data_IF_445939717701
#
_entry.id   IF_445939717701
#
_cell.length_a   1.000
_cell.length_b   1.000
_cell.length_c   1.000
_cell.angle_alpha   90.00
_cell.angle_beta   90.00
_cell.angle_gamma   90.00
#
_symmetry.space_group_name_H-M   'P 1'
#
loop_
_entity.id
_entity.type
_entity.pdbx_description
1 polymer ?
#
# COMPACT_ATOMS: atom_id res chain seq x y z
N UNK A 1 7.55 -11.62 -20.85
CA UNK A 1 8.00 -10.68 -19.95
C UNK A 1 8.02 -10.80 -18.46
N UNK A 2 8.99 -10.30 -17.53
CA UNK A 2 9.27 -10.16 -16.47
C UNK A 2 7.87 -9.05 -15.63
N UNK A 3 6.80 -9.66 -14.65
CA UNK A 3 6.12 -8.61 -14.06
C UNK A 3 6.57 -7.40 -13.77
N UNK A 4 6.28 -6.34 -13.82
CA UNK A 4 6.24 -4.87 -12.95
C UNK A 4 4.85 -4.39 -12.29
N UNK A 5 5.72 -4.47 -11.08
CA UNK A 5 4.38 -4.19 -10.12
C UNK A 5 4.80 -2.62 -9.81
N UNK A 6 4.05 -1.88 -9.64
CA UNK A 6 4.08 -0.21 -8.58
C UNK A 6 3.47 -0.40 -7.46
N UNK A 7 3.85 0.03 -6.47
CA UNK A 7 2.71 0.24 -5.56
C UNK A 7 2.94 1.73 -5.03
N UNK A 8 1.85 2.52 -4.87
CA UNK A 8 1.62 4.27 -4.69
C UNK A 8 0.88 3.89 -3.06
N UNK A 9 1.61 3.94 -2.53
CA UNK A 9 1.70 4.47 -0.87
C UNK A 9 1.04 5.82 -0.27
N UNK A 10 0.53 6.10 0.87
CA UNK A 10 0.67 7.64 1.16
C UNK A 10 2.01 7.65 2.16
N UNK A 11 1.73 6.65 3.38
CA UNK A 11 2.65 6.23 4.27
C UNK A 11 3.80 5.71 4.43
N UNK A 12 4.74 5.49 5.02
CA UNK A 12 5.74 4.48 5.28
C UNK A 12 5.23 3.57 6.13
N UNK A 13 4.62 2.11 5.71
CA UNK A 13 4.12 1.19 6.82
C UNK A 13 2.76 0.48 5.54
N UNK A 14 1.87 1.36 5.17
CA UNK A 14 0.86 1.07 4.52
C UNK A 14 0.93 0.17 3.46
N UNK A 15 2.04 0.05 2.68
CA UNK A 15 2.61 -1.20 1.59
C UNK A 15 2.20 -2.44 2.25
N UNK A 16 2.95 -2.48 3.43
CA UNK A 16 3.16 -3.44 4.39
C UNK A 16 1.76 -4.37 4.69
N UNK A 17 1.47 -3.49 5.31
CA UNK A 17 -0.27 -3.68 6.27
C UNK A 17 -1.13 -4.06 5.40
N UNK A 18 -1.42 -3.38 4.20
CA UNK A 18 -2.08 -3.60 2.85
C UNK A 18 -1.63 -4.98 2.12
N UNK A 19 -0.61 -4.95 1.43
CA UNK A 19 0.05 -5.84 0.44
C UNK A 19 1.18 -6.30 0.66
N UNK A 20 1.94 -6.52 1.67
CA UNK A 20 3.17 -6.73 1.81
C UNK A 20 4.03 -8.15 1.50
N UNK A 21 2.52 -9.18 1.86
CA UNK A 21 2.34 -11.03 1.54
C UNK A 21 2.38 -11.03 0.32
N UNK A 22 1.99 -9.68 -0.84
CA UNK A 22 1.33 -9.93 -1.41
C UNK A 22 2.85 -10.11 -3.18
N UNK A 23 3.84 -8.81 -2.44
CA UNK A 23 4.84 -8.40 -2.44
C UNK A 23 5.48 -9.18 -2.75
N UNK A 24 5.81 -10.49 -1.15
CA UNK A 24 6.79 -11.03 -1.52
C UNK A 24 6.72 -12.01 -1.95
N UNK A 25 5.47 -12.29 -2.74
CA UNK A 25 4.97 -13.79 -3.73
C UNK A 25 5.30 -12.77 -4.96
N UNK A 26 5.18 -11.74 -4.97
CA UNK A 26 6.03 -11.45 -6.57
C UNK A 26 7.19 -10.98 -6.98
N UNK A 27 7.88 -11.36 -5.78
CA UNK A 27 9.62 -11.70 -5.92
C UNK A 27 9.77 -12.45 -5.73
N UNK A 28 9.04 -13.85 -5.26
CA UNK A 28 9.53 -15.32 -5.32
C UNK A 28 9.27 -15.87 -6.73
N UNK A 29 8.02 -14.89 -7.63
CA UNK A 29 7.54 -15.22 -8.88
C UNK A 29 9.00 -14.35 -9.66
N UNK A 30 9.29 -13.62 -9.16
CA UNK A 30 10.36 -13.04 -10.15
C UNK A 30 10.30 -11.38 -10.77
N UNK A 31 9.09 -10.71 -9.98
CA UNK A 31 8.75 -9.52 -10.26
C UNK A 31 9.95 -8.34 -10.15
N UNK A 32 9.19 -7.07 -10.85
CA UNK A 32 10.22 -6.09 -10.53
C UNK A 32 9.30 -5.30 -9.81
N UNK A 33 9.62 -4.91 -8.75
CA UNK A 33 8.83 -4.70 -7.84
C UNK A 33 9.21 -2.88 -6.63
N UNK A 34 8.42 -1.65 -7.23
CA UNK A 34 8.52 -0.53 -7.17
C UNK A 34 7.86 -0.50 -6.41
N UNK A 35 8.04 0.69 -4.96
CA UNK A 35 7.44 1.32 -3.95
C UNK A 35 7.55 2.67 -4.18
N UNK A 36 6.61 3.47 -3.94
CA UNK A 36 6.67 4.62 -3.93
C UNK A 36 5.55 5.85 -2.67
N UNK A 37 6.40 5.97 -1.87
CA UNK A 37 5.40 6.70 -0.60
C UNK A 37 5.47 8.36 -1.14
N UNK A 38 4.11 8.90 -1.14
CA UNK A 38 4.00 10.00 -1.37
C UNK A 38 3.94 11.40 0.04
N UNK A 39 3.87 10.68 0.74
CA UNK A 39 4.14 11.72 2.07
C UNK A 39 5.21 11.22 2.79
N UNK A 40 5.51 12.30 3.43
CA UNK A 40 6.51 12.11 3.82
C UNK A 40 6.26 11.30 5.59
N UNK A 41 5.05 11.47 6.16
CA UNK A 41 4.99 10.56 7.29
C UNK A 41 5.05 11.26 8.43
N UNK A 42 5.81 12.91 8.90
CA UNK A 42 6.40 13.20 9.37
C UNK A 42 5.81 14.78 9.78
N UNK A 43 5.14 15.58 9.06
CA UNK A 43 4.69 16.69 8.89
C UNK A 43 3.49 17.37 9.55
N UNK A 44 3.00 16.53 10.28
CA UNK A 44 1.70 16.52 11.19
C UNK A 44 2.06 17.30 12.37
N UNK A 45 3.00 17.60 13.20
CA UNK A 45 2.91 18.60 13.82
C UNK A 45 4.09 19.44 13.02
N UNK A 46 4.45 20.99 13.92
CA UNK A 46 4.66 22.32 13.23
C UNK A 46 6.03 21.81 13.90
N UNK A 47 7.26 21.10 13.94
CA UNK A 47 8.84 20.90 13.66
C UNK A 47 8.50 19.64 12.93
N UNK A 48 9.87 19.90 11.88
CA UNK A 48 9.89 18.86 10.72
C UNK A 48 10.87 17.83 12.22
N UNK A 49 10.92 17.12 12.16
CA UNK A 49 11.75 15.87 13.18
C UNK A 49 12.91 15.11 12.39
N UNK A 50 13.35 15.91 11.55
CA UNK A 50 14.47 15.29 10.60
C UNK A 50 14.99 13.96 11.19
N UNK A 51 15.30 13.45 12.23
CA UNK A 51 15.77 12.37 12.70
C UNK A 51 14.59 11.12 13.03
N UNK A 52 13.43 11.66 13.37
CA UNK A 52 12.61 10.77 13.08
C UNK A 52 11.98 10.50 11.68
N UNK A 53 12.07 11.64 10.57
CA UNK A 53 11.66 11.14 9.50
C UNK A 53 12.94 10.09 8.26
N UNK A 54 14.15 10.20 9.18
CA UNK A 54 15.34 9.26 8.43
C UNK A 54 15.16 8.12 9.07
N UNK A 55 15.13 7.81 10.26
CA UNK A 55 14.32 6.86 11.25
C UNK A 55 13.25 5.65 10.50
N UNK A 56 11.92 6.40 9.94
CA UNK A 56 11.37 6.31 9.31
C UNK A 56 11.17 5.52 8.19
N UNK A 57 12.23 6.46 7.07
CA UNK A 57 12.74 6.18 6.18
C UNK A 57 13.55 4.62 5.60
N UNK A 58 14.39 4.35 6.69
CA UNK A 58 15.66 3.24 7.01
C UNK A 58 14.73 1.98 7.13
N UNK A 59 13.76 2.65 8.42
CA UNK A 59 12.79 1.35 8.46
C UNK A 59 11.80 0.78 7.42
N UNK A 60 11.60 1.13 6.67
CA UNK A 60 10.78 1.23 5.37
C UNK A 60 11.79 0.40 4.15
N UNK A 61 13.03 0.72 4.31
CA UNK A 61 14.06 0.13 3.29
C UNK A 61 14.42 -1.17 3.85
N UNK A 62 14.43 -1.22 5.37
CA UNK A 62 14.69 -2.94 6.03
C UNK A 62 13.43 -3.52 5.41
N UNK A 63 11.74 -3.38 5.92
CA UNK A 63 10.83 -4.20 5.52
C UNK A 63 10.77 -4.64 4.18
N UNK A 64 11.08 -3.43 3.24
CA UNK A 64 11.07 -3.51 1.64
C UNK A 64 12.00 -4.37 1.27
N UNK A 65 13.35 -4.42 1.68
CA UNK A 65 14.12 -5.95 1.74
C UNK A 65 13.66 -6.74 2.08
N UNK A 66 13.31 -7.49 3.20
CA UNK A 66 12.57 -8.10 3.61
C UNK A 66 11.45 -8.76 2.62
N UNK A 67 11.06 -8.09 2.07
CA UNK A 67 10.01 -8.09 0.81
C UNK A 67 10.45 -8.35 -0.70
N UNK A 68 11.67 -8.47 -0.76
CA UNK A 68 12.18 -8.36 -2.33
C UNK A 68 12.13 -7.18 -3.22
N UNK A 69 11.83 -6.32 -2.46
CA UNK A 69 11.17 -4.86 -3.26
C UNK A 69 12.31 -4.74 -3.97
N UNK A 70 12.58 -4.26 -5.25
CA UNK A 70 13.27 -3.63 -6.27
C UNK A 70 13.57 -2.20 -5.87
N UNK A 71 12.87 -1.72 -5.67
CA UNK A 71 13.16 0.02 -5.55
C UNK A 71 11.95 0.69 -4.50
N UNK A 72 12.95 1.74 -3.93
CA UNK A 72 11.65 2.64 -3.12
C UNK A 72 11.80 4.06 -3.45
N UNK A 73 11.30 4.96 -3.68
CA UNK A 73 10.99 6.30 -3.65
C UNK A 73 10.29 7.01 -2.55
N UNK A 74 10.56 8.15 -1.82
CA UNK A 74 9.97 9.10 -1.05
C UNK A 74 9.78 10.25 -1.55
N UNK A 75 8.41 10.69 -1.45
CA UNK A 75 7.69 11.94 -2.03
C UNK A 75 8.04 12.69 -0.49
N UNK A 76 7.66 13.88 -0.44
CA UNK A 76 8.00 15.01 0.44
C UNK A 76 6.57 15.97 0.78
N UNK A 77 5.13 14.99 -0.32
CA UNK A 77 3.99 16.09 0.16
C UNK A 77 3.48 15.77 2.01
N UNK A 78 2.54 16.88 2.43
CA UNK A 78 2.58 16.79 3.64
C UNK A 78 1.83 16.07 4.51
N UNK A 79 2.36 15.22 5.53
CA UNK A 79 1.93 14.13 6.19
C UNK A 79 0.13 14.24 6.66
N UNK A 80 -0.93 13.59 6.54
CA UNK A 80 -2.39 13.64 6.92
C UNK A 80 -2.60 15.11 6.24
N UNK A 81 -2.23 15.55 5.32
CA UNK A 81 -3.02 17.21 4.56
C UNK A 81 -2.86 16.44 3.27
N UNK A 82 -2.89 16.08 2.35
CA UNK A 82 -2.73 15.71 1.32
C UNK A 82 -4.44 16.32 0.26
N UNK A 83 -5.20 17.07 1.18
CA UNK A 83 -6.27 17.43 0.80
C UNK A 83 -5.59 18.86 0.84
N UNK A 84 -4.87 19.45 1.37
CA UNK A 84 -4.13 21.16 0.86
C UNK A 84 -3.43 21.08 -0.09
N UNK A 85 -3.06 19.58 -0.64
CA UNK A 85 -2.52 19.63 -2.08
C UNK A 85 -3.31 19.86 -3.17
N UNK A 86 -3.26 20.49 -4.00
CA UNK A 86 -4.10 20.22 -5.29
C UNK A 86 -3.63 18.95 -6.00
N UNK A 87 -5.00 17.88 -6.04
CA UNK A 87 -5.07 16.87 -6.76
C UNK A 87 -4.21 16.53 -8.09
N UNK A 88 -4.57 17.73 -8.93
CA UNK A 88 -3.50 17.79 -9.95
C UNK A 88 -2.16 17.55 -9.75
N UNK A 89 -0.98 17.65 -8.62
CA UNK A 89 -0.07 17.77 -8.51
C UNK A 89 0.19 16.31 -7.99
N UNK A 90 -0.68 15.69 -7.39
CA UNK A 90 -0.82 13.98 -6.41
C UNK A 90 -0.70 13.10 -8.00
N UNK A 91 -1.70 14.09 -8.70
CA UNK A 91 -1.68 12.90 -10.08
C UNK A 91 -0.41 13.24 -11.18
N UNK A 92 0.43 13.83 -11.28
CA UNK A 92 1.85 13.97 -12.26
C UNK A 92 2.57 13.63 -11.47
N UNK A 93 2.72 13.15 -10.12
CA UNK A 93 3.73 12.51 -9.19
C UNK A 93 3.25 10.93 -9.25
N UNK A 94 1.93 10.62 -9.17
CA UNK A 94 1.78 9.04 -9.85
C UNK A 94 1.70 8.94 -11.04
N UNK A 95 1.77 9.64 -12.53
CA UNK A 95 2.31 9.35 -13.87
C UNK A 95 3.39 9.56 -13.98
N UNK A 96 4.18 10.26 -12.76
CA UNK A 96 5.38 10.08 -13.27
C UNK A 96 6.58 8.80 -12.40
N UNK A 97 5.58 8.04 -11.87
CA UNK A 97 6.23 6.82 -11.14
C UNK A 97 5.89 5.66 -12.07
N UNK A 98 4.61 6.11 -12.78
CA UNK A 98 3.97 5.01 -13.46
C UNK A 98 5.01 4.80 -15.06
N UNK A 99 4.81 6.73 -15.48
CA UNK A 99 6.33 6.05 -16.81
C UNK A 99 7.68 6.42 -16.76
N UNK A 100 8.27 6.13 -14.99
CA UNK A 100 9.62 5.78 -14.91
C UNK A 100 9.62 4.23 -14.42
N UNK A 101 8.44 4.06 -14.45
CA UNK A 101 8.90 2.01 -14.10
C UNK A 101 7.25 1.24 -14.31
N UNK A 102 6.87 1.78 -15.78
CA UNK A 102 6.23 1.01 -16.90
C UNK A 102 5.76 -0.29 -16.21
N UNK A 103 4.62 -0.16 -14.75
CA UNK A 103 4.27 -1.43 -14.48
C UNK A 103 2.93 -1.48 -15.57
N UNK A 104 2.97 -3.14 -15.15
CA UNK A 104 1.38 -3.71 -15.22
C UNK A 104 0.73 -3.97 -14.61
N UNK A 105 0.71 -4.22 -13.01
CA UNK A 105 0.04 -4.00 -12.24
C UNK A 105 0.82 -2.67 -10.91
N UNK A 106 -0.21 -2.06 -10.49
CA UNK A 106 -0.32 -1.11 -9.55
C UNK A 106 -1.52 -1.72 -8.52
N UNK A 107 -0.91 -1.40 -7.31
CA UNK A 107 -1.38 -1.30 -5.76
C UNK A 107 -1.84 -0.27 -5.25
N UNK A 108 -2.77 0.60 -5.03
CA UNK A 108 -3.13 1.49 -3.88
C UNK A 108 -4.35 1.32 -2.83
N UNK A 109 -4.41 2.21 -2.23
CA UNK A 109 -5.23 2.58 -1.03
C UNK A 109 -6.71 2.35 -1.62
N UNK A 110 -7.91 1.93 -0.85
CA UNK A 110 -9.12 1.56 -0.83
C UNK A 110 -9.70 2.90 -1.27
N UNK A 111 -10.73 3.42 -1.49
CA UNK A 111 -11.59 4.82 -1.82
C UNK A 111 -12.34 4.96 -0.04
N UNK A 112 -12.61 4.04 0.31
CA UNK A 112 -13.19 3.93 1.62
C UNK A 112 -12.56 3.97 2.96
N UNK A 113 -11.69 4.55 3.28
CA UNK A 113 -10.69 4.81 4.22
C UNK A 113 -11.09 5.93 5.06
N UNK A 114 -10.90 5.83 6.29
CA UNK A 114 -11.25 7.03 6.95
C UNK A 114 -10.11 8.27 7.22
N UNK A 115 -8.49 7.73 6.53
CA UNK A 115 -7.14 8.79 6.53
C UNK A 115 -7.25 9.23 5.00
N UNK A 116 -7.48 10.56 5.24
CA UNK A 116 -7.52 11.88 3.95
C UNK A 116 -6.20 11.52 2.98
N UNK A 117 -5.20 11.51 3.37
CA UNK A 117 -4.57 10.69 2.28
C UNK A 117 -4.78 9.46 1.29
N UNK A 118 -4.86 8.54 1.80
CA UNK A 118 -5.79 7.27 1.52
C UNK A 118 -6.35 7.38 0.36
N UNK A 119 -7.08 8.49 0.68
CA UNK A 119 -8.37 9.00 0.08
C UNK A 119 -7.90 9.42 -1.31
N UNK A 120 -7.30 10.93 -1.29
CA UNK A 120 -6.72 11.45 -1.89
C UNK A 120 -5.40 10.52 -2.93
N UNK A 121 -5.10 10.05 -2.35
CA UNK A 121 -3.79 9.33 -3.18
C UNK A 121 -5.07 8.17 -4.06
N UNK A 122 -6.03 7.71 -3.52
CA UNK A 122 -6.72 7.21 -4.78
C UNK A 122 -7.41 7.81 -5.45
N UNK A 123 -7.87 8.77 -5.29
CA UNK A 123 -8.40 9.75 -6.53
C UNK A 123 -7.26 10.21 -7.55
N UNK A 124 -6.32 10.29 -7.12
CA UNK A 124 -4.97 10.78 -8.06
C UNK A 124 -4.75 9.57 -8.57
N UNK A 125 -4.56 8.23 -8.26
CA UNK A 125 -3.89 6.95 -8.82
C UNK A 125 -5.70 6.71 -10.50
N UNK A 126 -6.78 6.73 -9.35
CA UNK A 126 -7.41 7.03 -11.04
C UNK A 126 -7.12 7.25 -11.58
N UNK A 127 -7.21 8.65 -11.38
CA UNK A 127 -7.14 9.81 -12.27
C UNK A 127 -5.50 9.49 -13.46
N UNK A 128 -4.54 9.17 -13.17
CA UNK A 128 -3.04 8.86 -13.71
C UNK A 128 -3.11 7.46 -14.15
N UNK A 129 -4.35 6.35 -14.46
CA UNK A 129 -4.31 5.02 -14.64
C UNK A 129 -5.56 5.21 -15.61
N UNK A 130 -5.86 6.22 -15.94
CA UNK A 130 -7.26 6.42 -17.02
C UNK A 130 -6.66 5.41 -18.12
N UNK A 131 -7.67 4.27 -18.97
CA UNK A 131 -7.64 3.37 -20.09
C UNK A 131 -7.46 3.87 -20.89
N UNK A 132 -6.46 4.43 -21.38
CA UNK A 132 -5.68 5.42 -23.03
C UNK A 132 -5.03 4.85 -23.23
N UNK A 133 -4.91 4.26 -24.52
CA UNK A 133 -4.21 3.94 -25.73
C UNK A 133 -2.48 4.34 -25.05
N UNK A 134 -1.53 3.19 -25.11
CA UNK A 134 -0.19 3.59 -24.24
C UNK A 134 0.40 3.33 -23.00
N UNK A 135 -1.60 3.20 -21.85
CA UNK A 135 -1.07 3.07 -20.67
C UNK A 135 -0.50 1.17 -20.21
N UNK A 136 0.42 1.74 -19.28
CA UNK A 136 1.11 0.45 -19.24
C UNK A 136 0.27 -0.59 -18.01
N UNK A 137 -0.26 0.53 -17.52
CA UNK A 137 -1.26 0.03 -16.20
C UNK A 137 -2.59 -1.29 -16.67
N UNK A 138 -2.11 -2.60 -16.68
CA UNK A 138 -3.27 -3.59 -17.14
C UNK A 138 -3.94 -3.97 -15.63
N UNK A 139 -3.66 -4.30 -14.52
CA UNK A 139 -4.48 -4.46 -13.28
C UNK A 139 -4.05 -3.43 -12.17
N UNK A 140 -5.10 -2.75 -11.94
CA UNK A 140 -5.58 -2.02 -10.37
C UNK A 140 -6.07 -2.45 -9.63
N UNK A 141 -5.09 -3.13 -8.30
CA UNK A 141 -6.24 -3.71 -6.61
C UNK A 141 -5.87 -2.28 -6.16
N UNK A 142 -6.75 -2.38 -5.19
CA UNK A 142 -7.21 -1.43 -4.11
C UNK A 142 -6.78 -2.30 -2.69
N UNK A 143 -6.06 -1.94 -1.57
CA UNK A 143 -6.27 -2.51 -0.51
C UNK A 143 -6.12 -2.36 0.50
N UNK A 144 -6.91 -2.91 1.48
CA UNK A 144 -7.41 -2.23 3.00
C UNK A 144 -6.30 -2.17 3.71
N UNK A 145 -6.22 -1.01 4.81
CA UNK A 145 -5.07 -0.48 5.50
C UNK A 145 -5.59 -1.19 7.08
N UNK A 146 -4.94 -2.17 7.92
CA UNK A 146 -5.53 -2.36 9.38
C UNK A 146 -5.32 -0.62 9.86
N UNK A 147 -6.07 -0.54 10.96
CA UNK A 147 -6.49 0.79 11.68
C UNK A 147 -6.79 1.99 10.72
N UNK A 148 -7.60 1.67 9.73
CA UNK A 148 -7.98 2.92 8.58
C UNK A 148 -9.35 2.29 7.95
N UNK A 149 -9.26 1.57 7.05
CA UNK A 149 -10.46 0.71 6.33
C UNK A 149 -11.83 0.04 7.28
N UNK A 150 -10.93 -0.42 7.92
CA UNK A 150 -12.41 -1.20 8.77
C UNK A 150 -13.07 -0.07 9.83
N UNK A 151 -12.31 1.14 10.32
CA UNK A 151 -13.05 2.03 11.44
C UNK A 151 -13.93 2.68 10.73
N UNK A 152 -13.72 2.54 9.09
CA UNK A 152 -14.64 3.31 8.20
C UNK A 152 -16.10 3.28 8.67
N UNK A 153 -17.48 4.14 9.08
CA UNK A 153 -18.49 3.48 9.32
C UNK A 153 -19.21 3.24 8.26
N UNK A 154 -20.36 1.80 7.95
CA UNK A 154 -20.99 1.37 7.32
C UNK A 154 -21.81 2.74 6.72
N UNK A 155 -21.79 3.27 5.29
CA UNK A 155 -22.72 4.28 5.07
C UNK A 155 -21.95 5.40 4.63
N UNK A 156 -21.28 5.32 5.15
CA UNK A 156 -20.15 6.58 5.47
C UNK A 156 -19.18 7.03 4.10
N UNK A 157 -18.37 5.97 3.41
CA UNK A 157 -18.01 5.63 2.17
C UNK A 157 -18.51 4.07 1.61
N UNK A 158 -17.50 4.13 0.89
CA UNK A 158 -17.44 2.86 -0.26
C UNK A 158 -16.83 1.57 0.87
N UNK A 159 -18.15 0.27 0.97
CA UNK A 159 -17.15 -0.50 1.91
C UNK A 159 -16.35 -1.49 0.76
N UNK A 160 -15.11 -1.48 1.65
CA UNK A 160 -14.60 -2.70 1.53
C UNK A 160 -14.56 -3.97 0.74
N UNK A 161 -15.01 -4.26 -0.24
CA UNK A 161 -15.78 -5.58 -0.47
C UNK A 161 -14.36 -6.08 -1.37
N UNK A 162 -13.97 -6.94 -0.59
CA UNK A 162 -12.74 -7.67 -1.83
C UNK A 162 -13.47 -9.07 -2.67
N UNK A 163 -13.15 -8.66 -3.88
CA UNK A 163 -13.25 -9.67 -4.78
C UNK A 163 -12.09 -10.32 -5.61
N UNK A 164 -10.47 -9.83 -5.12
CA UNK A 164 -9.39 -10.20 -5.42
C UNK A 164 -8.35 -10.90 -4.33
N UNK A 165 -7.70 -12.30 -4.24
CA UNK A 165 -7.15 -12.86 -3.31
C UNK A 165 -5.98 -13.28 -3.51
N UNK A 166 -4.68 -12.83 -2.99
CA UNK A 166 -3.54 -13.89 -3.44
C UNK A 166 -3.32 -14.52 -2.09
N UNK A 167 -2.95 -15.65 -2.33
CA UNK A 167 -2.66 -16.90 -1.08
C UNK A 167 -1.29 -16.42 -0.84
N UNK A 168 -1.44 -15.91 0.53
CA UNK A 168 0.29 -15.68 0.88
C UNK A 168 0.46 -16.27 2.05
N UNK A 169 -0.06 -17.75 1.92
CA UNK A 169 0.39 -18.76 3.25
C UNK A 169 1.74 -19.00 3.54
N UNK A 170 2.85 -19.19 2.28
CA UNK A 170 4.42 -19.07 2.27
C UNK A 170 4.97 -18.01 2.72
N UNK A 171 4.17 -16.53 2.49
CA UNK A 171 5.33 -15.65 2.70
C UNK A 171 4.54 -14.81 3.71
N UNK A 172 3.89 -14.98 4.56
CA UNK A 172 2.89 -14.87 6.03
C UNK A 172 4.05 -14.49 6.77
N UNK A 173 4.89 -15.04 7.08
CA UNK A 173 6.30 -15.03 8.19
C UNK A 173 7.32 -13.60 7.58
N UNK A 174 7.37 -13.71 5.93
CA UNK A 174 8.10 -12.91 5.44
C UNK A 174 6.89 -11.24 5.89
N UNK A 175 6.08 -11.14 5.21
CA UNK A 175 5.10 -9.90 6.11
C UNK A 175 5.27 -9.35 7.29
N UNK A 176 5.51 -10.23 8.34
CA UNK A 176 5.27 -10.43 9.36
C UNK A 176 6.53 -9.85 10.12
N UNK A 177 7.70 -10.18 9.39
CA UNK A 177 9.29 -9.86 9.79
C UNK A 177 9.17 -8.33 9.05
N UNK A 178 8.81 -8.08 7.95
CA UNK A 178 8.57 -6.70 7.11
C UNK A 178 7.63 -5.85 8.33
N UNK A 179 6.78 -6.42 8.87
CA UNK A 179 5.87 -5.03 9.74
C UNK A 179 6.49 -4.81 10.84
N UNK A 180 7.69 -6.10 11.36
CA UNK A 180 8.18 -5.67 12.55
C UNK A 180 9.20 -4.55 12.44
N UNK A 181 9.73 -4.52 11.60
CA UNK A 181 10.68 -3.40 11.30
C UNK A 181 9.83 -2.13 11.21
N UNK A 182 8.33 -2.02 10.97
CA UNK A 182 8.28 -0.21 11.44
C UNK A 182 7.56 -0.96 12.85
N UNK A 183 8.37 -1.01 13.97
CA UNK A 183 7.69 -1.42 15.39
C UNK A 183 7.76 0.09 15.95
N UNK A 184 7.85 1.28 15.58
CA UNK A 184 7.63 2.47 16.33
C UNK A 184 6.29 2.82 15.78
N UNK A 185 5.43 2.35 14.64
CA UNK A 185 4.43 2.47 13.85
C UNK A 185 3.17 1.21 14.73
N UNK A 186 3.85 0.65 15.14
CA UNK A 186 2.98 -0.39 15.55
C UNK A 186 2.38 -0.51 16.96
N UNK A 187 1.14 -1.32 17.07
CA UNK A 187 0.43 -1.23 18.91
C UNK A 187 0.54 -2.22 19.31
N UNK A 188 0.28 -2.27 20.51
CA UNK A 188 0.11 -3.63 20.97
C UNK A 188 -1.37 -4.09 20.91
N UNK A 189 -1.28 -6.01 20.99
CA UNK A 189 -2.79 -6.51 20.89
C UNK A 189 -3.41 -5.65 22.09
N UNK A 190 -4.81 -5.66 21.78
CA UNK A 190 -5.80 -5.65 20.54
C UNK A 190 -5.97 -4.54 19.56
N UNK A 191 -4.41 -3.74 19.68
CA UNK A 191 -5.30 -3.03 18.19
C UNK A 191 -5.05 -3.44 17.01
N UNK A 192 -5.80 -2.64 15.77
CA UNK A 192 -5.66 -4.08 14.43
C UNK A 192 -4.45 -4.34 13.84
N UNK A 193 -3.63 -2.96 13.96
CA UNK A 193 -2.63 -2.50 13.61
C UNK A 193 -1.01 -3.45 14.25
N UNK A 194 -1.58 -4.16 15.69
CA UNK A 194 -0.45 -5.10 15.93
C UNK A 194 0.03 -6.28 15.17
N UNK A 195 1.20 -6.67 15.48
CA UNK A 195 1.58 -7.88 14.94
C UNK A 195 0.49 -8.73 14.71
N UNK A 196 -0.29 -9.32 15.87
CA UNK A 196 -1.29 -10.21 16.10
C UNK A 196 -2.68 -10.03 15.25
N UNK A 197 -3.10 -8.53 15.05
CA UNK A 197 -3.94 -7.96 14.70
C UNK A 197 -3.73 -8.30 12.91
N UNK A 198 -2.67 -8.01 12.45
CA UNK A 198 -1.83 -7.81 10.73
C UNK A 198 -2.24 -9.81 10.51
N UNK A 199 -2.21 -10.36 11.43
CA UNK A 199 -1.29 -12.22 11.40
C UNK A 199 -3.29 -12.35 11.40
N UNK A 200 -3.95 -12.53 12.24
CA UNK A 200 -5.62 -12.66 12.22
C UNK A 200 -6.36 -11.83 10.72
N UNK A 201 -6.14 -10.77 10.51
CA UNK A 201 -6.84 -10.33 9.15
C UNK A 201 -5.98 -11.17 8.42
N UNK A 202 -4.90 -11.79 7.72
CA UNK A 202 -4.35 -12.65 7.03
C UNK A 202 -4.70 -13.95 6.80
N UNK A 203 -4.50 -14.66 7.97
CA UNK A 203 -5.66 -16.06 7.89
C UNK A 203 -6.62 -16.08 7.92
N UNK A 204 -8.09 -14.74 8.64
CA UNK A 204 -8.92 -14.53 7.92
C UNK A 204 -9.11 -14.88 6.54
N UNK A 205 -9.36 -13.63 5.93
CA UNK A 205 -8.58 -13.62 4.66
C UNK A 205 -8.44 -15.07 4.00
N UNK A 206 -7.42 -15.70 4.63
CA UNK A 206 -7.10 -17.37 3.69
C UNK A 206 -7.96 -18.01 4.12
N UNK A 207 -8.66 -18.15 4.99
CA UNK A 207 -10.05 -19.44 5.89
C UNK A 207 -11.05 -18.88 4.51
N UNK A 208 -11.53 -17.66 4.36
CA UNK A 208 -12.68 -17.03 3.29
C UNK A 208 -11.84 -17.78 1.57
N UNK A 209 -11.05 -18.22 1.50
CA UNK A 209 -10.71 -18.88 0.02
C UNK A 209 -10.05 -20.03 0.49
N UNK A 210 -10.10 -21.05 1.43
CA UNK A 210 -9.56 -22.05 1.26
C UNK A 210 -8.20 -21.97 2.10
N UNK A 211 -7.58 -21.15 2.21
CA UNK A 211 -5.59 -21.11 2.35
C UNK A 211 -5.86 -20.66 3.77
N UNK A 212 -4.11 -20.84 3.99
CA UNK A 212 -3.56 -21.07 5.17
C UNK A 212 -3.48 -19.38 5.49
N UNK A 213 -3.67 -18.31 4.51
CA UNK A 213 -3.22 -17.04 4.99
C UNK A 213 -3.67 -16.16 3.69
N UNK A 214 -4.03 -15.39 3.61
CA UNK A 214 -4.32 -14.03 2.01
C UNK A 214 -4.12 -12.82 2.48
N UNK A 215 -3.85 -12.03 1.36
CA UNK A 215 -4.66 -10.77 1.59
C UNK A 215 -5.41 -9.90 0.18
N UNK A 216 -6.15 -9.72 0.70
CA UNK A 216 -7.28 -9.64 0.13
C UNK A 216 -7.59 -7.89 -0.93
N UNK A 217 -8.26 -7.62 -2.11
CA UNK A 217 -8.49 -6.78 -2.97
C UNK A 217 -9.53 -6.47 -3.48
N UNK A 218 -9.83 -4.82 -3.77
CA UNK A 218 -10.77 -4.94 -4.71
C UNK A 218 -10.03 -4.94 -6.02
N UNK A 219 -10.60 -5.73 -7.13
CA UNK A 219 -10.18 -5.05 -8.65
C UNK A 219 -10.54 -3.79 -9.21
N UNK A 220 -9.89 -3.01 -8.64
CA UNK A 220 -10.97 -1.41 -9.60
C UNK A 220 -10.48 -2.16 -11.51
N UNK A 221 -9.56 -2.57 -11.87
CA UNK A 221 -9.86 -2.83 -13.40
C UNK A 221 -8.92 -3.84 -13.86
N UNK A 222 -9.15 -4.50 -14.86
CA UNK A 222 -8.43 -5.59 -15.43
C UNK A 222 -8.42 -4.98 -16.96
N UNK A 223 -7.95 -4.87 -17.47
CA UNK A 223 -7.29 -4.82 -19.25
C UNK A 223 -6.38 -5.94 -19.99
N UNK A 224 -7.17 -7.12 -20.26
CA UNK A 224 -6.36 -8.48 -21.22
C UNK A 224 -5.81 -7.62 -21.86
#
# INVERSE_FOLDING_TARGET
MKSRILVLAAHPDDEVLGCGGALARHADEGAAIHVAFLADGVNSRDLVDHAALTMRREASRRALAELGVTSVSFGDLPDNRLDTVPLLDIVKLAEAQIAAHRPDTLYTHHAGDVNIDHRRLHEAVIAATRPQAGQPVRTLLFFEVASSTEWQPPGSAPVFAPNWFVDIGLQLERKLRAIDAYSVEMRPWPHPRSRQGVEHLARWRGATIGAEAAEAFILGRRVS
#
